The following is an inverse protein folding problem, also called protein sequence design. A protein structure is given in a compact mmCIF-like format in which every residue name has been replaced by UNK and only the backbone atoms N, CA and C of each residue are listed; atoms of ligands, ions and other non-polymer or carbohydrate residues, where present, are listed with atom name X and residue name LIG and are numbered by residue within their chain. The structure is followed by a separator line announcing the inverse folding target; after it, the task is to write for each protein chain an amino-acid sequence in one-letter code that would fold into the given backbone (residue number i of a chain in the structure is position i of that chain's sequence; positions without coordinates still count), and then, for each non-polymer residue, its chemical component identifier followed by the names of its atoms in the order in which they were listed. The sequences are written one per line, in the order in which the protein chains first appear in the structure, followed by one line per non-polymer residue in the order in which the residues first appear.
data_IF_085411921063
#
_entry.id   IF_085411921063
#
_cell.length_a   1.000
_cell.length_b   1.000
_cell.length_c   1.000
_cell.angle_alpha   90.00
_cell.angle_beta   90.00
_cell.angle_gamma   90.00
#
_symmetry.space_group_name_H-M   'P 1'
#
loop_
_entity.id
_entity.type
_entity.pdbx_description
1 polymer ?
#
# COMPACT_ATOMS: atom_id res chain seq x y z
N UNK A 1 15.05 -25.29 -2.28
CA UNK A 1 15.17 -23.88 -1.77
C UNK A 1 14.17 -23.24 -2.21
N UNK A 2 13.34 -22.44 -1.79
CA UNK A 2 12.60 -21.49 -2.02
C UNK A 2 12.84 -20.22 -2.85
N UNK A 3 12.77 -19.57 -3.44
CA UNK A 3 13.06 -18.48 -4.47
C UNK A 3 12.97 -17.18 -3.49
N UNK A 4 13.69 -16.61 -2.67
CA UNK A 4 13.49 -15.07 -2.42
C UNK A 4 12.84 -14.31 -3.42
N UNK A 5 11.26 -13.71 -3.34
CA UNK A 5 10.71 -12.48 -4.15
C UNK A 5 11.49 -11.39 -3.41
N UNK A 6 11.42 -10.40 -4.07
CA UNK A 6 11.37 -8.89 -4.09
C UNK A 6 10.62 -8.21 -4.31
N UNK A 7 10.04 -7.34 -3.39
CA UNK A 7 9.29 -6.34 -3.80
C UNK A 7 10.03 -4.81 -4.06
N UNK A 8 9.99 -4.01 -4.72
CA UNK A 8 10.71 -2.55 -5.23
C UNK A 8 9.59 -2.12 -4.53
N UNK A 9 10.11 -0.29 -3.71
CA UNK A 9 9.39 -0.06 -3.53
C UNK A 9 9.51 1.73 -3.58
N UNK A 10 10.70 1.95 -4.95
CA UNK A 10 11.38 3.32 -5.32
C UNK A 10 9.97 4.26 -5.44
N UNK A 11 8.81 3.71 -6.13
CA UNK A 11 7.78 4.18 -6.79
C UNK A 11 6.85 5.04 -5.78
N UNK A 12 7.13 4.64 -4.31
CA UNK A 12 6.09 4.95 -3.22
C UNK A 12 6.97 5.32 -1.95
N UNK A 13 7.84 4.38 -1.47
CA UNK A 13 8.72 4.85 -0.31
C UNK A 13 10.29 5.52 0.00
N UNK A 14 10.66 5.12 -1.97
CA UNK A 14 12.03 5.82 -1.87
C UNK A 14 11.56 7.09 -2.47
N UNK A 15 10.66 7.68 -2.73
CA UNK A 15 10.52 9.41 -3.14
C UNK A 15 9.63 9.79 -2.13
N UNK A 16 8.86 8.80 -1.81
CA UNK A 16 8.71 9.65 0.13
C UNK A 16 10.04 9.93 0.85
N UNK A 17 10.66 9.24 0.93
CA UNK A 17 11.82 9.49 1.96
C UNK A 17 12.72 10.51 1.66
N UNK A 18 12.82 10.50 0.14
CA UNK A 18 14.01 11.41 -0.30
C UNK A 18 13.96 12.87 -0.73
N UNK A 19 12.52 12.71 -1.21
CA UNK A 19 11.87 13.54 -2.30
C UNK A 19 10.84 14.17 -1.92
N UNK A 20 10.07 13.77 -0.71
CA UNK A 20 8.81 14.25 0.27
C UNK A 20 7.93 13.63 -0.54
N UNK A 21 7.76 12.70 -1.50
CA UNK A 21 6.65 12.38 -2.12
C UNK A 21 7.04 13.36 -3.31
N UNK A 22 7.40 13.83 -4.17
CA UNK A 22 7.42 15.23 -4.36
C UNK A 22 7.62 14.29 -6.27
N UNK A 23 7.91 13.56 -6.48
CA UNK A 23 8.07 12.47 -7.85
C UNK A 23 6.84 12.73 -8.78
N UNK A 24 6.94 13.47 -9.57
CA UNK A 24 5.78 13.66 -10.83
C UNK A 24 5.48 12.52 -12.02
N UNK A 25 4.70 12.08 -11.81
CA UNK A 25 4.46 11.17 -12.63
C UNK A 25 4.81 10.89 -14.11
N UNK A 26 5.13 11.82 -14.70
CA UNK A 26 6.30 12.14 -15.75
C UNK A 26 7.68 11.70 -15.76
N UNK A 27 8.33 11.70 -14.45
CA UNK A 27 9.65 11.27 -14.05
C UNK A 27 9.38 9.78 -14.03
N UNK A 28 8.72 9.31 -13.33
CA UNK A 28 8.46 7.57 -13.35
C UNK A 28 8.03 6.94 -14.64
N UNK A 29 7.42 7.35 -15.32
CA UNK A 29 7.32 6.75 -16.87
C UNK A 29 8.84 6.11 -17.48
N UNK A 30 9.32 6.80 -17.71
CA UNK A 30 10.43 6.06 -18.44
C UNK A 30 11.17 5.11 -17.92
N UNK A 31 11.24 4.65 -16.82
CA UNK A 31 11.58 3.24 -15.90
C UNK A 31 10.37 2.38 -15.77
N UNK A 32 9.46 2.62 -15.56
CA UNK A 32 7.94 1.64 -15.97
C UNK A 32 8.12 0.60 -16.35
N UNK A 33 8.23 0.42 -17.80
CA UNK A 33 8.68 -0.57 -18.55
C UNK A 33 10.16 -2.03 -18.45
N UNK A 34 11.13 -0.89 -17.70
CA UNK A 34 12.07 -1.45 -17.45
C UNK A 34 11.82 -2.37 -15.90
N UNK A 35 11.10 -1.65 -15.57
CA UNK A 35 11.02 -1.95 -13.73
C UNK A 35 9.91 -3.33 -14.01
N UNK A 36 9.04 -3.01 -15.07
CA UNK A 36 8.03 -4.14 -15.33
C UNK A 36 9.26 -5.77 -15.67
N UNK A 37 9.97 -5.46 -16.65
CA UNK A 37 10.76 -6.65 -16.87
C UNK A 37 12.19 -7.27 -16.20
N UNK A 38 11.89 -6.27 -14.82
CA UNK A 38 12.97 -7.30 -14.21
C UNK A 38 12.71 -8.33 -13.07
N UNK A 39 11.04 -8.56 -13.32
CA UNK A 39 10.91 -9.95 -12.40
C UNK A 39 10.84 -9.89 -10.69
N UNK A 40 9.82 -8.64 -10.35
CA UNK A 40 10.08 -8.19 -9.09
C UNK A 40 8.36 -8.76 -8.51
N UNK A 41 8.73 -9.21 -7.37
CA UNK A 41 7.09 -9.71 -6.81
C UNK A 41 5.95 -9.05 -6.60
N UNK A 42 6.03 -7.26 -6.38
CA UNK A 42 5.46 -6.21 -6.85
C UNK A 42 6.11 -5.58 -6.98
N UNK A 43 5.37 -4.37 -6.95
CA UNK A 43 5.87 -2.69 -7.28
C UNK A 43 5.23 -1.85 -6.35
N UNK A 44 5.36 -1.54 -5.31
CA UNK A 44 4.84 -0.55 -4.52
C UNK A 44 5.08 0.72 -4.70
N UNK A 45 3.85 1.31 -5.20
CA UNK A 45 3.82 2.10 -6.46
C UNK A 45 2.77 3.56 -5.95
N UNK A 46 1.99 2.98 -4.90
CA UNK A 46 0.64 3.90 -4.79
C UNK A 46 0.51 3.77 -3.02
N UNK A 47 -0.15 4.74 -2.44
CA UNK A 47 -0.43 4.33 -1.17
C UNK A 47 -0.88 6.45 -0.45
N UNK A 48 -1.32 6.14 0.89
CA UNK A 48 -1.96 7.83 1.36
C UNK A 48 -1.02 8.76 1.46
N UNK A 49 0.37 8.68 1.26
CA UNK A 49 0.74 10.41 1.34
C UNK A 49 1.51 10.42 -0.25
N UNK A 50 0.86 9.29 -1.32
CA UNK A 50 1.31 9.80 -2.74
C UNK A 50 0.20 9.90 -2.79
N UNK A 51 -1.32 9.75 -2.48
CA UNK A 51 -2.42 10.33 -2.96
C UNK A 51 -2.49 11.67 -3.03
N UNK A 52 -2.38 11.97 -1.13
CA UNK A 52 -2.29 13.28 -0.61
C UNK A 52 -1.28 14.22 -1.10
N UNK A 53 -0.56 13.73 -1.58
CA UNK A 53 0.55 14.80 -2.33
C UNK A 53 0.33 15.02 -3.81
N UNK A 54 -0.27 14.19 -4.21
CA UNK A 54 -0.87 14.31 -5.86
C UNK A 54 -1.83 15.63 -6.05
N UNK A 55 -3.21 15.78 -5.04
CA UNK A 55 -3.60 16.80 -4.65
C UNK A 55 -3.15 17.98 -4.19
N UNK A 56 -2.19 18.02 -3.30
CA UNK A 56 -2.15 19.20 -2.38
C UNK A 56 -0.79 19.84 -3.10
N UNK A 57 0.53 19.43 -4.01
CA UNK A 57 1.50 19.21 -4.05
C UNK A 57 1.98 19.91 -6.14
N UNK A 58 1.24 18.48 -6.11
CA UNK A 58 1.63 18.10 -7.77
C UNK A 58 0.54 18.83 -8.33
N UNK A 59 -0.45 18.67 -8.50
CA UNK A 59 -1.42 19.01 -9.23
C UNK A 59 -1.80 18.05 -10.44
N UNK A 60 -1.59 16.65 -9.46
CA UNK A 60 -2.08 15.58 -10.50
C UNK A 60 -3.40 14.83 -9.64
N UNK A 61 -3.85 14.10 -10.60
CA UNK A 61 -4.70 13.67 -10.52
C UNK A 61 -4.56 11.69 -9.83
N UNK A 62 -4.53 11.39 -8.36
CA UNK A 62 -3.73 10.50 -7.77
C UNK A 62 -4.56 8.68 -8.58
N UNK A 63 -5.80 9.11 -8.99
CA UNK A 63 -6.57 7.76 -9.78
C UNK A 63 -5.82 7.83 -11.13
N UNK A 64 -5.81 8.92 -11.66
CA UNK A 64 -4.96 9.09 -13.19
C UNK A 64 -3.25 8.50 -13.36
N UNK A 65 -2.79 8.67 -12.16
CA UNK A 65 -1.17 8.13 -11.95
C UNK A 65 -1.55 6.43 -11.76
N UNK A 66 -2.05 6.35 -11.01
CA UNK A 66 -2.32 4.94 -10.82
C UNK A 66 -2.56 3.94 -12.12
N UNK A 67 -3.78 4.72 -12.93
CA UNK A 67 -3.96 3.95 -14.27
C UNK A 67 -3.15 4.19 -15.11
N UNK A 68 -2.24 5.08 -15.25
CA UNK A 68 -0.97 4.79 -15.92
C UNK A 68 0.27 4.16 -15.54
N UNK A 69 0.23 4.04 -14.39
CA UNK A 69 1.12 3.11 -14.05
C UNK A 69 0.92 1.75 -14.12
N UNK A 70 -0.25 1.35 -13.96
CA UNK A 70 -1.07 0.45 -14.49
C UNK A 70 -1.33 -0.12 -15.84
N UNK A 71 -1.05 0.81 -16.84
CA UNK A 71 -0.97 0.41 -18.37
C UNK A 71 0.64 0.60 -18.95
N UNK A 72 1.04 0.98 -18.32
CA UNK A 72 2.66 0.54 -18.33
C UNK A 72 3.54 -0.70 -18.22
N UNK A 73 3.25 -0.64 -16.30
CA UNK A 73 3.30 -2.36 -15.73
C UNK A 73 2.34 -3.95 -15.75
N UNK A 74 2.35 -4.14 -16.80
CA UNK A 74 1.79 -5.75 -17.26
C UNK A 74 1.62 -6.80 -16.87
N UNK A 75 3.47 -7.25 -16.22
CA UNK A 75 3.43 -8.01 -15.93
C UNK A 75 3.94 -8.19 -14.08
N UNK A 76 4.24 -7.21 -13.63
CA UNK A 76 4.22 -7.25 -12.50
C UNK A 76 3.31 -6.47 -11.55
N UNK A 77 2.56 -7.55 -10.50
CA UNK A 77 1.42 -6.84 -9.51
C UNK A 77 1.82 -5.51 -8.62
N UNK A 78 0.88 -4.48 -8.75
CA UNK A 78 0.85 -3.24 -8.58
C UNK A 78 0.82 -3.07 -6.96
N UNK A 79 1.23 -3.02 -6.13
CA UNK A 79 1.32 -2.46 -4.64
C UNK A 79 0.93 -1.41 -4.04
N UNK A 80 -0.43 -1.33 -2.98
CA UNK A 80 0.03 -0.02 -2.33
C UNK A 80 -0.14 -0.36 -0.54
N UNK A 81 0.32 0.88 -0.07
CA UNK A 81 0.20 0.75 1.51
C UNK A 81 -0.80 1.62 2.09
N UNK A 82 -1.61 1.03 2.87
CA UNK A 82 -3.23 1.06 3.18
C UNK A 82 -2.88 1.35 4.88
N UNK A 83 -3.38 2.86 5.39
CA UNK A 83 -3.43 3.01 6.38
C UNK A 83 -4.43 2.75 7.58
N UNK A 84 -4.85 1.16 7.39
CA UNK A 84 -6.04 0.87 7.95
C UNK A 84 -7.26 1.69 8.27
N UNK A 85 -7.80 1.89 9.32
CA UNK A 85 -9.02 3.42 9.24
C UNK A 85 -8.81 4.46 9.01
N UNK A 86 -7.63 4.64 8.60
CA UNK A 86 -7.22 6.30 8.54
C UNK A 86 -6.94 6.41 7.01
N UNK A 87 -7.21 5.22 5.88
CA UNK A 87 -6.60 5.33 4.87
C UNK A 87 -5.54 5.83 4.25
N UNK A 88 -5.72 7.41 3.59
CA UNK A 88 -4.78 8.44 3.52
C UNK A 88 -4.88 9.40 4.29
N UNK A 89 -5.70 9.00 5.38
CA UNK A 89 -5.75 10.96 6.20
C UNK A 89 -5.30 10.11 7.41
N UNK A 90 -5.26 11.40 8.51
CA UNK A 90 -5.01 11.53 9.72
C UNK A 90 -6.21 11.27 11.33
N UNK A 91 -7.36 11.10 10.67
CA UNK A 91 -8.42 10.29 11.82
C UNK A 91 -8.91 9.54 10.75
N UNK A 92 -10.02 8.64 11.68
CA UNK A 92 -10.65 7.12 11.47
C UNK A 92 -11.54 8.14 10.50
N UNK A 93 -11.88 7.16 8.99
CA UNK A 93 -13.41 7.02 8.47
C UNK A 93 -14.06 6.25 8.61
N UNK A 94 -15.13 6.49 8.43
CA UNK A 94 -16.21 5.64 8.24
C UNK A 94 -15.93 4.13 7.60
N UNK A 95 -16.53 3.38 8.05
CA UNK A 95 -16.42 2.06 7.38
C UNK A 95 -16.87 1.75 5.76
N UNK A 96 -17.70 2.32 5.30
CA UNK A 96 -18.60 2.63 4.28
C UNK A 96 -17.92 3.75 3.02
N UNK A 97 -16.94 4.43 3.77
CA UNK A 97 -15.46 5.20 3.06
C UNK A 97 -14.40 4.25 2.81
N UNK A 98 -14.11 3.31 3.84
CA UNK A 98 -12.97 2.54 3.69
C UNK A 98 -13.53 1.42 2.15
N UNK A 99 -14.54 1.22 2.67
CA UNK A 99 -14.91 -0.37 1.51
C UNK A 99 -14.86 0.26 -0.01
N UNK A 100 -15.95 1.55 0.21
CA UNK A 100 -15.28 2.44 -1.54
C UNK A 100 -14.49 3.04 -1.98
N UNK A 101 -13.21 3.49 -1.01
CA UNK A 101 -12.12 3.62 -1.25
C UNK A 101 -10.82 1.99 -2.15
N UNK A 102 -11.36 0.78 -1.24
CA UNK A 102 -10.91 0.10 -1.33
C UNK A 102 -10.97 -0.51 -2.81
N UNK A 103 -12.40 -0.65 -3.07
CA UNK A 103 -13.33 -0.57 -4.63
C UNK A 103 -12.40 0.04 -5.19
N UNK A 104 -12.27 1.75 -5.30
CA UNK A 104 -11.71 2.09 -6.44
C UNK A 104 -9.96 2.08 -6.10
N UNK A 105 -9.27 1.53 -5.55
CA UNK A 105 -7.92 1.32 -5.53
C UNK A 105 -8.01 0.47 -6.28
N UNK A 106 -8.62 -1.21 -6.39
CA UNK A 106 -9.05 -2.13 -7.03
C UNK A 106 -9.45 -1.87 -8.75
N UNK A 107 -10.19 -1.42 -8.94
CA UNK A 107 -10.99 -0.79 -10.01
C UNK A 107 -9.56 -0.15 -10.89
N UNK A 108 -9.02 0.98 -10.22
CA UNK A 108 -7.53 1.38 -10.82
C UNK A 108 -6.65 0.46 -10.91
N UNK A 109 -6.51 -0.35 -10.44
CA UNK A 109 -5.22 -1.69 -10.97
C UNK A 109 -4.64 -1.65 -9.59
N UNK A 110 -4.51 -1.82 -8.70
CA UNK A 110 -4.27 -2.31 -7.29
C UNK A 110 -4.32 -3.74 -7.49
N UNK A 111 -3.05 -4.70 -7.22
CA UNK A 111 -3.01 -5.91 -7.23
C UNK A 111 -2.70 -6.73 -5.95
N UNK A 112 -2.39 -5.66 -4.75
CA UNK A 112 -1.85 -6.22 -4.04
C UNK A 112 -2.35 -4.56 -2.54
N UNK A 113 -3.14 -5.09 -1.36
CA UNK A 113 -3.27 -3.90 -0.41
C UNK A 113 -2.77 -4.66 0.79
N UNK A 114 -0.95 -3.93 0.95
CA UNK A 114 -0.79 -3.87 2.55
C UNK A 114 -0.65 -2.81 3.69
N UNK A 115 -1.64 -3.43 4.42
CA UNK A 115 -2.56 -2.51 5.54
C UNK A 115 -1.90 -2.81 6.62
N UNK A 116 -1.25 -1.51 7.61
CA UNK A 116 -0.85 -0.95 8.62
C UNK A 116 -1.23 -0.35 9.65
N UNK A 117 -0.91 -0.22 10.62
CA UNK A 117 -1.36 0.53 12.07
C UNK A 117 -0.29 0.66 12.78
N UNK A 118 0.69 2.36 13.12
CA UNK A 118 1.56 2.67 13.38
C UNK A 118 1.91 2.38 14.89
N UNK A 119 0.54 1.65 15.60
CA UNK A 119 0.52 1.39 16.77
C UNK A 119 0.02 0.06 16.85
N UNK A 120 0.54 -1.09 16.10
CA UNK A 120 0.18 -2.56 16.13
C UNK A 120 -1.74 -2.66 16.52
N UNK A 121 -2.56 -2.03 16.57
CA UNK A 121 -3.78 -2.40 16.89
C UNK A 121 -4.99 -3.00 15.72
N UNK A 122 -5.54 -3.75 15.82
CA UNK A 122 -5.45 -5.03 15.18
C UNK A 122 -6.97 -4.50 15.04
N UNK A 123 -7.56 -4.08 15.50
CA UNK A 123 -9.44 -3.42 14.86
C UNK A 123 -9.11 -1.94 14.20
N UNK A 124 -8.41 -1.51 14.07
CA UNK A 124 -7.37 -0.58 13.03
C UNK A 124 -7.52 -1.18 11.47
N UNK A 125 -7.59 -2.63 11.70
CA UNK A 125 -7.23 -3.09 10.29
C UNK A 125 -8.47 -3.80 10.01
N UNK A 126 -9.04 -4.21 10.75
CA UNK A 126 -10.93 -5.02 10.69
C UNK A 126 -11.31 -4.59 9.29
N UNK A 127 -12.25 -3.49 9.31
CA UNK A 127 -12.72 -2.68 8.18
C UNK A 127 -11.98 -2.74 6.90
N UNK A 128 -10.23 -2.11 6.99
CA UNK A 128 -9.80 -2.45 5.43
C UNK A 128 -9.10 -3.61 4.90
N UNK A 129 -8.84 -4.78 6.09
CA UNK A 129 -8.93 -6.06 5.43
C UNK A 129 -10.12 -7.01 5.25
N UNK A 130 -11.03 -6.57 5.97
CA UNK A 130 -12.06 -7.33 5.16
C UNK A 130 -12.93 -6.85 3.87
N UNK A 131 -12.41 -5.21 3.60
CA UNK A 131 -13.29 -4.61 2.49
C UNK A 131 -12.47 -5.06 1.15
N UNK A 132 -10.92 -5.01 1.67
CA UNK A 132 -9.93 -6.06 0.97
C UNK A 132 -10.21 -6.95 0.66
N UNK A 133 -10.65 -8.25 1.65
CA UNK A 133 -11.31 -9.36 0.88
C UNK A 133 -12.42 -10.00 0.25
N UNK A 134 -13.30 -9.01 0.42
CA UNK A 134 -14.49 -8.95 -0.13
C UNK A 134 -14.65 -8.34 -1.83
N UNK A 135 -13.78 -8.51 -2.22
CA UNK A 135 -12.84 -7.74 -3.28
C UNK A 135 -13.17 -8.91 -4.39
N UNK A 136 -12.85 -10.46 -3.63
CA UNK A 136 -12.06 -11.77 -4.00
C UNK A 136 -10.99 -11.29 -5.26
N UNK A 137 -10.07 -10.28 -5.29
CA UNK A 137 -9.23 -9.93 -6.48
C UNK A 137 -8.36 -9.85 -6.62
N UNK A 138 -7.92 -8.89 -4.91
CA UNK A 138 -6.34 -8.80 -4.42
C UNK A 138 -6.06 -9.27 -3.97
N UNK A 139 -4.50 -9.32 -3.55
CA UNK A 139 -4.07 -10.01 -2.02
C UNK A 139 -3.71 -9.01 -1.48
N UNK A 140 -4.23 -9.47 0.01
CA UNK A 140 -4.35 -8.45 1.21
C UNK A 140 -2.73 -9.48 2.08
N UNK A 141 -2.31 -8.29 2.65
CA UNK A 141 -1.15 -8.10 3.26
C UNK A 141 -1.42 -7.29 4.73
N UNK A 142 -0.96 -8.21 5.84
CA UNK A 142 -1.32 -7.75 7.00
C UNK A 142 0.44 -7.33 7.42
N UNK A 143 0.88 -6.04 8.14
CA UNK A 143 1.89 -5.05 8.50
C UNK A 143 1.87 -4.88 9.83
N UNK A 144 2.92 -6.28 10.40
CA UNK A 144 3.42 -5.30 11.53
C UNK A 144 4.43 -4.73 11.99
N UNK A 145 4.57 -3.38 12.61
CA UNK A 145 5.21 -2.40 12.71
C UNK A 145 6.32 -2.76 13.63
N UNK A 146 7.58 -2.79 13.46
CA UNK A 146 8.45 -3.15 14.69
C UNK A 146 9.31 -1.76 14.98
N UNK A 147 9.16 -2.00 16.23
CA UNK A 147 9.93 -0.84 17.03
C UNK A 147 10.40 -1.22 18.52
N UNK A 148 11.26 -0.75 19.29
CA UNK A 148 11.64 -1.32 20.34
C UNK A 148 11.34 -0.21 21.68
N UNK A 149 11.18 -0.90 22.73
CA UNK A 149 10.48 -0.41 23.55
C UNK A 149 9.87 -1.12 24.75
N UNK A 150 10.14 -0.87 25.90
CA UNK A 150 9.62 -1.85 26.87
C UNK A 150 8.27 -2.85 26.88
N UNK A 151 7.53 -2.21 26.13
CA UNK A 151 6.13 -3.22 25.96
C UNK A 151 6.02 -3.39 24.83
N UNK A 152 7.07 -3.57 23.65
CA UNK A 152 6.80 -4.17 22.80
C UNK A 152 8.08 -5.42 22.87
N UNK A 153 7.69 -6.55 23.36
CA UNK A 153 8.13 -8.09 23.17
C UNK A 153 8.18 -9.08 22.37
N UNK A 154 8.90 -10.15 21.93
CA UNK A 154 8.22 -11.02 21.53
C UNK A 154 7.35 -11.82 21.32
N UNK A 155 6.88 -12.06 22.49
CA UNK A 155 4.95 -12.20 22.25
C UNK A 155 4.10 -11.32 21.98
N UNK A 156 4.61 -10.45 22.57
CA UNK A 156 3.53 -9.36 22.12
C UNK A 156 3.33 -9.27 20.25
N UNK A 157 4.45 -9.35 19.54
CA UNK A 157 4.96 -9.22 17.98
C UNK A 157 4.20 -10.60 17.85
N UNK A 158 4.47 -11.94 18.47
CA UNK A 158 4.09 -12.79 18.20
C UNK A 158 2.34 -12.74 18.02
N UNK A 159 1.94 -12.35 19.06
CA UNK A 159 -0.04 -12.56 19.12
C UNK A 159 -0.26 -11.42 18.00
N UNK A 160 0.42 -10.25 17.88
CA UNK A 160 -0.50 -9.46 16.99
C UNK A 160 -0.01 -10.44 15.23
N UNK A 161 1.13 -11.13 15.28
CA UNK A 161 0.98 -11.63 13.99
C UNK A 161 0.30 -12.55 13.63
N UNK A 162 -0.09 -13.69 14.72
CA UNK A 162 -1.21 -14.52 14.65
C UNK A 162 -2.68 -13.66 14.44
N UNK A 163 -2.92 -12.73 15.38
CA UNK A 163 -4.12 -11.83 15.43
C UNK A 163 -4.64 -11.31 13.54
N UNK A 164 -3.62 -11.09 12.74
CA UNK A 164 -3.25 -10.72 11.48
C UNK A 164 -3.47 -11.81 10.78
N UNK A 165 -3.02 -12.94 11.18
CA UNK A 165 -2.62 -14.22 10.27
C UNK A 165 -4.50 -14.87 10.41
N UNK A 166 -5.32 -14.51 11.52
CA UNK A 166 -6.60 -15.45 11.66
C UNK A 166 -7.54 -14.08 10.95
N UNK A 167 -7.21 -12.60 10.96
CA UNK A 167 -8.29 -11.91 9.89
C UNK A 167 -8.33 -12.44 8.43
#
# INVERSE_FOLDING_TARGET
MARVKITETVLRDGHQSIAATRMRLRQMLPVLEAMDEVGYNALECWGGATFDTCMRFLDEDPWERLRTIKKHVKKTPLQMLFRGQNILGYRHYADDVVYEFVNRAVDNGIDIIRVFDALNDPRNLESSIKAAKDTKSVHVQGALVYTISPIHTMESFTKVAKELQDM
#
